data_IF_477847118289
#
_entry.id   IF_477847118289
#
_cell.length_a   1.000
_cell.length_b   1.000
_cell.length_c   1.000
_cell.angle_alpha   90.00
_cell.angle_beta   90.00
_cell.angle_gamma   90.00
#
_symmetry.space_group_name_H-M   'P 1'
#
loop_
_entity.id
_entity.type
_entity.pdbx_description
1 polymer ?
#
# COMPACT_ATOMS: atom_id res chain seq x y z
N UNK A 1 -13.97 9.73 15.85
CA UNK A 1 -14.79 10.60 15.71
C UNK A 1 -15.68 10.37 14.61
N UNK A 2 -16.77 10.10 14.72
CA UNK A 2 -17.84 9.90 13.47
C UNK A 2 -18.23 11.06 12.96
N UNK A 3 -17.25 11.89 11.86
CA UNK A 3 -18.07 13.53 11.33
C UNK A 3 -19.28 13.04 11.22
N UNK A 4 -20.45 14.33 11.24
CA UNK A 4 -22.03 14.41 10.87
C UNK A 4 -22.31 13.51 9.03
N UNK A 5 -23.23 12.39 9.70
CA UNK A 5 -23.67 11.36 8.62
C UNK A 5 -24.43 12.39 7.54
N UNK A 6 -25.18 13.32 8.09
CA UNK A 6 -26.15 13.87 7.99
C UNK A 6 -25.54 15.19 7.05
N UNK A 7 -24.47 15.66 6.34
CA UNK A 7 -24.08 16.84 5.52
C UNK A 7 -24.19 16.51 3.88
N UNK A 8 -25.25 18.07 3.64
CA UNK A 8 -25.11 18.23 2.06
C UNK A 8 -24.62 18.42 1.19
N UNK A 9 -24.27 18.13 -0.03
CA UNK A 9 -23.45 18.51 -0.88
C UNK A 9 -22.69 19.82 -0.77
N UNK A 10 -23.68 20.70 -0.77
CA UNK A 10 -23.99 22.32 -0.37
C UNK A 10 -22.66 22.61 0.51
N UNK A 11 -22.83 21.96 2.04
CA UNK A 11 -22.29 22.05 3.02
C UNK A 11 -21.14 21.21 2.91
N UNK A 12 -20.84 20.52 2.62
CA UNK A 12 -19.64 19.49 2.05
C UNK A 12 -18.64 20.66 1.15
N UNK A 13 -19.28 20.95 0.00
CA UNK A 13 -18.28 22.11 -1.03
C UNK A 13 -17.93 22.89 -0.11
N UNK A 14 -18.79 24.04 0.94
CA UNK A 14 -18.42 24.95 1.68
C UNK A 14 -17.37 24.98 2.61
N UNK A 15 -17.44 23.80 2.95
CA UNK A 15 -15.99 23.31 3.82
C UNK A 15 -14.61 22.68 3.75
N UNK A 16 -14.91 22.11 2.16
CA UNK A 16 -13.90 21.74 1.75
C UNK A 16 -13.41 22.89 0.34
N UNK A 17 -14.08 23.63 0.74
CA UNK A 17 -13.56 24.91 -0.52
C UNK A 17 -13.82 24.63 -1.81
N UNK A 18 -14.60 23.91 -2.45
CA UNK A 18 -14.55 23.61 -4.32
C UNK A 18 -16.38 23.65 -4.17
N UNK A 19 -16.51 23.92 -5.64
CA UNK A 19 -17.23 23.60 -6.36
C UNK A 19 -18.75 22.14 -6.15
N UNK A 20 -19.73 22.51 -6.02
CA UNK A 20 -20.52 21.25 -5.60
C UNK A 20 -20.54 20.50 -7.04
N UNK A 21 -20.56 20.66 -7.61
CA UNK A 21 -19.71 19.80 -9.04
C UNK A 21 -18.92 19.41 -9.10
N UNK A 22 -17.78 19.59 -8.62
CA UNK A 22 -16.32 18.62 -8.30
C UNK A 22 -16.85 18.25 -7.17
N UNK A 23 -17.03 18.41 -6.31
CA UNK A 23 -17.59 17.53 -5.18
C UNK A 23 -18.60 16.21 -5.88
N UNK A 24 -19.59 16.21 -6.54
CA UNK A 24 -20.77 15.32 -7.15
C UNK A 24 -19.04 14.66 -8.35
N UNK A 25 -18.19 15.25 -9.16
CA UNK A 25 -17.40 14.84 -9.82
C UNK A 25 -16.48 13.83 -9.26
N UNK A 26 -16.03 14.78 -7.81
CA UNK A 26 -15.03 13.47 -6.79
C UNK A 26 -15.98 11.87 -6.57
N UNK A 27 -17.21 12.29 -5.84
CA UNK A 27 -17.81 11.32 -5.64
C UNK A 27 -18.51 10.14 -6.49
N UNK A 28 -18.44 10.34 -7.93
CA UNK A 28 -18.56 9.74 -8.86
C UNK A 28 -17.50 9.02 -9.31
N UNK A 29 -15.84 10.04 -9.46
CA UNK A 29 -14.66 8.79 -9.31
C UNK A 29 -14.67 8.07 -8.16
N UNK A 30 -14.60 8.46 -6.58
CA UNK A 30 -14.80 7.11 -5.66
C UNK A 30 -15.51 6.25 -5.85
N UNK A 31 -16.74 6.20 -6.36
CA UNK A 31 -17.83 5.19 -7.13
C UNK A 31 -17.15 4.09 -7.76
N UNK A 32 -16.42 4.73 -9.24
CA UNK A 32 -16.34 3.94 -9.78
C UNK A 32 -14.87 3.41 -9.64
N UNK A 33 -13.98 3.85 -9.09
CA UNK A 33 -12.99 3.55 -8.28
C UNK A 33 -13.41 2.02 -7.54
N UNK A 34 -14.41 1.69 -7.10
CA UNK A 34 -14.76 1.28 -5.72
C UNK A 34 -13.71 1.63 -4.42
N UNK A 35 -13.76 2.89 -3.92
CA UNK A 35 -13.50 3.64 -2.97
C UNK A 35 -14.13 3.84 -2.13
N UNK A 36 -15.69 3.97 -2.32
CA UNK A 36 -16.64 3.98 -0.95
C UNK A 36 -17.65 3.35 -1.54
N UNK A 37 -18.10 2.85 -0.43
CA UNK A 37 -19.54 2.04 -0.66
C UNK A 37 -20.77 2.67 -0.08
N UNK A 38 -22.01 2.41 -0.55
CA UNK A 38 -23.03 2.80 0.35
C UNK A 38 -23.80 1.92 1.61
N UNK A 39 -24.03 2.36 2.64
CA UNK A 39 -24.56 0.93 3.68
C UNK A 39 -25.91 1.95 3.73
N UNK A 40 -26.90 1.31 3.86
CA UNK A 40 -28.25 1.48 3.64
C UNK A 40 -29.19 1.70 2.67
N UNK A 41 -30.32 2.17 3.11
CA UNK A 41 -31.81 2.57 2.18
C UNK A 41 -31.47 3.83 1.61
N UNK A 42 -31.78 3.57 0.26
CA UNK A 42 -31.76 5.00 -0.59
C UNK A 42 -32.12 6.40 -0.15
N UNK A 43 -32.81 6.51 1.02
CA UNK A 43 -33.35 7.74 1.79
C UNK A 43 -32.49 7.72 3.12
N UNK A 44 -31.51 7.04 3.55
CA UNK A 44 -31.14 6.89 4.62
C UNK A 44 -29.70 6.05 5.23
N UNK A 45 -29.09 5.75 4.33
CA UNK A 45 -28.13 5.35 4.47
C UNK A 45 -26.87 6.14 4.03
N UNK A 46 -25.76 6.20 4.50
CA UNK A 46 -24.06 6.76 4.22
C UNK A 46 -23.30 5.94 3.44
N UNK A 47 -22.27 6.99 3.35
CA UNK A 47 -21.47 6.53 2.46
C UNK A 47 -20.53 5.78 3.19
N UNK A 48 -19.74 4.36 2.88
CA UNK A 48 -18.33 3.96 3.77
C UNK A 48 -17.54 4.17 2.94
N UNK A 49 -16.02 4.62 3.47
CA UNK A 49 -14.99 4.29 2.69
C UNK A 49 -14.75 2.94 2.87
N UNK A 50 -14.64 2.65 1.52
CA UNK A 50 -13.80 1.17 1.53
C UNK A 50 -12.05 1.16 1.42
N UNK A 51 -11.48 1.27 2.56
CA UNK A 51 -10.26 1.26 2.80
C UNK A 51 -9.42 1.04 1.66
N UNK A 52 -8.84 1.95 1.12
CA UNK A 52 -7.73 2.63 0.16
C UNK A 52 -6.47 2.90 0.48
N UNK A 53 -6.35 3.60 1.74
CA UNK A 53 -5.62 4.23 2.91
C UNK A 53 -5.75 3.36 4.44
N UNK A 54 -4.91 2.93 4.44
CA UNK A 54 -4.70 1.71 6.05
C UNK A 54 -4.35 3.15 6.98
N UNK A 55 -6.13 3.04 7.70
CA UNK A 55 -6.14 3.13 9.09
C UNK A 55 -7.24 2.19 9.64
N UNK A 56 -6.48 1.12 10.62
CA UNK A 56 -7.01 0.43 11.57
C UNK A 56 -8.41 -0.04 11.57
N UNK A 57 -8.43 -1.07 11.51
CA UNK A 57 -9.75 -1.94 11.94
C UNK A 57 -9.23 -3.66 11.42
N UNK A 58 -8.19 -4.04 12.37
CA UNK A 58 -7.93 -5.51 11.92
C UNK A 58 -8.92 -5.95 12.98
N UNK A 59 -10.17 -6.53 12.81
CA UNK A 59 -11.12 -7.29 12.92
C UNK A 59 -9.66 -8.82 12.94
N UNK A 60 -9.85 -8.70 14.13
CA UNK A 60 -9.15 -10.31 14.95
C UNK A 60 -9.81 -11.42 13.81
N UNK A 61 -9.34 -11.95 12.74
CA UNK A 61 -9.17 -13.42 12.44
C UNK A 61 -8.49 -13.92 12.61
N UNK A 62 -7.78 -14.94 13.23
CA UNK A 62 -7.00 -15.80 13.54
C UNK A 62 -5.96 -15.93 12.46
N UNK A 63 -5.02 -15.01 12.77
CA UNK A 63 -3.63 -14.96 12.06
C UNK A 63 -3.04 -13.57 11.80
N UNK A 64 -1.99 -13.65 12.54
CA UNK A 64 -1.40 -12.16 12.95
C UNK A 64 -0.68 -11.99 12.04
N UNK A 65 -0.80 -11.30 10.76
CA UNK A 65 0.06 -11.23 9.69
C UNK A 65 0.62 -9.57 10.17
N UNK A 66 2.02 -10.34 10.05
CA UNK A 66 3.03 -9.64 11.04
C UNK A 66 3.50 -8.42 9.57
N UNK A 67 2.77 -7.77 9.95
CA UNK A 67 3.27 -6.35 9.11
C UNK A 67 4.66 -5.90 9.28
N UNK A 68 5.45 -5.43 8.30
CA UNK A 68 6.78 -4.77 7.65
C UNK A 68 6.42 -3.53 6.98
N UNK A 69 7.26 -2.35 6.96
CA UNK A 69 7.70 -1.58 6.44
C UNK A 69 8.73 -1.16 5.96
N UNK A 70 9.00 -0.58 4.97
CA UNK A 70 10.38 -0.02 4.50
C UNK A 70 10.08 1.13 3.33
N UNK A 71 10.79 2.40 4.28
CA UNK A 71 11.29 3.26 4.07
C UNK A 71 12.68 3.99 3.52
N UNK A 72 12.89 4.65 2.70
CA UNK A 72 13.85 4.94 2.16
C UNK A 72 13.55 5.85 1.17
N UNK A 73 15.02 6.92 0.35
CA UNK A 73 14.38 8.40 0.15
C UNK A 73 13.57 7.76 -1.33
N UNK A 74 12.34 8.39 -1.14
CA UNK A 74 11.24 8.42 -2.20
C UNK A 74 10.42 7.13 -2.18
N UNK A 75 10.65 6.15 -1.12
CA UNK A 75 9.64 4.79 -1.56
C UNK A 75 9.40 4.81 0.19
N UNK A 76 8.15 4.24 0.36
CA UNK A 76 7.74 3.66 1.42
C UNK A 76 6.65 3.15 0.92
N UNK A 77 6.81 1.59 1.69
CA UNK A 77 6.56 0.26 1.07
C UNK A 77 5.68 -0.67 2.72
N UNK A 78 4.46 -1.12 2.41
CA UNK A 78 4.29 -2.23 3.31
C UNK A 78 4.68 -3.50 2.71
N UNK A 79 4.60 -4.48 3.56
CA UNK A 79 5.25 -5.76 3.47
C UNK A 79 4.32 -6.50 4.67
N UNK A 80 4.20 -8.27 4.00
CA UNK A 80 3.79 -9.22 4.94
C UNK A 80 4.50 -10.52 4.43
N UNK A 81 4.23 -11.48 5.68
CA UNK A 81 4.94 -12.72 5.34
C UNK A 81 3.36 -13.47 5.02
N UNK A 82 2.97 -13.97 3.82
CA UNK A 82 1.31 -14.66 3.33
C UNK A 82 1.95 -16.22 4.21
N UNK A 83 0.93 -16.85 3.83
CA UNK A 83 0.93 -18.62 4.13
C UNK A 83 1.76 -19.31 3.10
N UNK A 84 2.75 -19.86 3.97
CA UNK A 84 3.33 -20.58 2.88
C UNK A 84 5.26 -19.74 3.02
N UNK A 85 4.85 -18.75 3.72
CA UNK A 85 6.46 -17.75 3.94
C UNK A 85 6.83 -17.05 2.29
N UNK A 86 6.03 -16.81 2.10
CA UNK A 86 6.20 -15.75 0.43
C UNK A 86 6.34 -14.29 1.20
N UNK A 87 6.91 -13.33 0.45
CA UNK A 87 7.26 -12.05 0.77
C UNK A 87 6.34 -11.45 0.04
N UNK A 88 4.73 -10.70 0.65
CA UNK A 88 3.92 -10.25 -0.06
C UNK A 88 4.29 -8.67 0.07
N UNK A 89 4.43 -7.51 -0.92
CA UNK A 89 4.40 -6.24 -1.21
C UNK A 89 2.87 -5.96 -1.03
N UNK A 90 2.54 -4.83 -0.20
CA UNK A 90 0.87 -4.80 -0.33
C UNK A 90 0.81 -3.67 -1.49
N UNK A 91 -0.63 -3.57 -2.01
CA UNK A 91 -1.51 -2.19 -2.65
C UNK A 91 -1.19 -1.20 -1.88
N UNK A 92 -0.61 -0.45 -2.82
CA UNK A 92 -0.42 0.87 -2.25
C UNK A 92 0.73 1.49 -2.20
N UNK A 93 2.09 0.26 -1.59
CA UNK A 93 3.04 1.03 -1.42
C UNK A 93 3.20 1.69 -2.79
N UNK A 94 4.76 2.48 -2.34
CA UNK A 94 5.36 3.55 -3.18
C UNK A 94 6.78 2.95 -3.31
N UNK A 95 6.87 2.98 -4.49
CA UNK A 95 8.67 2.69 -4.91
C UNK A 95 9.45 3.92 -5.32
N UNK A 96 10.48 3.92 -5.11
CA UNK A 96 11.31 4.76 -5.34
C UNK A 96 11.19 5.49 -6.67
N UNK A 97 11.31 6.99 -7.32
CA UNK A 97 11.45 6.77 -8.41
C UNK A 97 12.47 6.71 -9.40
N UNK A 98 13.72 6.92 -8.35
CA UNK A 98 15.01 6.53 -9.00
C UNK A 98 15.41 4.68 -9.05
N UNK A 99 15.97 4.98 -10.02
CA UNK A 99 16.71 3.61 -10.21
C UNK A 99 18.25 3.66 -10.52
N UNK A 100 19.12 3.10 -8.98
CA UNK A 100 20.64 3.54 -9.52
C UNK A 100 21.26 2.63 -10.55
N UNK A 101 22.02 3.06 -10.99
CA UNK A 101 22.73 2.41 -11.98
C UNK A 101 23.71 1.11 -11.32
N UNK A 102 23.58 0.79 -10.04
CA UNK A 102 24.18 -0.55 -9.61
C UNK A 102 23.47 -1.12 -9.40
N UNK A 103 21.99 -1.31 -9.31
CA UNK A 103 20.96 -1.99 -9.60
C UNK A 103 21.40 -3.03 -10.59
N UNK A 104 21.08 -2.49 -11.72
CA UNK A 104 21.53 -3.14 -13.47
C UNK A 104 22.76 -3.30 -13.59
N UNK A 105 23.34 -3.03 -12.60
CA UNK A 105 24.73 -3.82 -12.73
C UNK A 105 25.01 -4.96 -11.55
N UNK A 106 24.61 -4.35 -10.58
CA UNK A 106 24.88 -5.99 -9.66
C UNK A 106 24.09 -6.76 -9.39
N UNK A 107 22.43 -6.24 -9.69
CA UNK A 107 21.16 -7.22 -9.39
C UNK A 107 20.43 -7.21 -10.97
N UNK A 108 20.74 -7.56 -12.07
CA UNK A 108 19.79 -7.16 -12.86
C UNK A 108 18.87 -8.01 -13.35
N UNK A 109 18.81 -9.14 -12.60
CA UNK A 109 17.25 -10.11 -12.32
C UNK A 109 15.99 -8.96 -11.75
N UNK A 110 16.98 -8.02 -10.61
CA UNK A 110 15.76 -7.13 -9.60
C UNK A 110 15.24 -5.43 -10.41
N UNK A 111 16.32 -5.48 -11.33
CA UNK A 111 16.41 -4.36 -12.47
C UNK A 111 14.84 -5.00 -13.23
N UNK A 112 14.78 -6.21 -14.03
CA UNK A 112 14.22 -6.87 -14.81
C UNK A 112 12.75 -7.24 -14.27
N UNK A 113 12.67 -7.26 -13.16
CA UNK A 113 11.77 -8.11 -12.28
C UNK A 113 11.03 -6.38 -12.36
N UNK A 114 11.24 -5.38 -11.82
CA UNK A 114 10.89 -3.93 -11.74
C UNK A 114 10.58 -3.18 -13.18
N UNK A 115 11.00 -3.49 -14.12
CA UNK A 115 10.23 -3.29 -15.28
C UNK A 115 9.16 -3.82 -15.42
N UNK A 116 9.11 -5.19 -15.42
CA UNK A 116 8.81 -6.13 -15.67
C UNK A 116 6.46 -5.99 -14.84
N UNK A 117 7.18 -5.37 -13.68
CA UNK A 117 5.70 -4.85 -13.11
C UNK A 117 5.36 -3.45 -13.29
N UNK A 118 6.48 -3.00 -13.74
CA UNK A 118 6.18 -1.72 -14.66
C UNK A 118 5.25 -1.69 -15.78
N UNK A 119 5.87 -2.81 -16.52
CA UNK A 119 5.01 -2.99 -18.05
C UNK A 119 3.84 -3.29 -17.82
N UNK A 120 3.60 -4.63 -16.65
CA UNK A 120 2.36 -5.15 -16.63
C UNK A 120 1.41 -4.44 -15.86
N UNK A 121 1.19 -3.30 -15.33
CA UNK A 121 0.55 -2.36 -14.57
C UNK A 121 0.46 -2.52 -13.32
N UNK A 122 1.14 -3.54 -12.85
CA UNK A 122 1.38 -4.01 -10.84
C UNK A 122 1.71 -2.71 -10.53
N UNK A 123 2.59 -2.06 -10.99
CA UNK A 123 2.99 -0.59 -10.68
C UNK A 123 2.76 0.62 -11.41
N UNK A 124 1.83 0.93 -11.37
CA UNK A 124 1.51 2.55 -11.82
C UNK A 124 1.78 3.96 -10.80
N UNK A 125 2.40 4.69 -12.31
CA UNK A 125 3.03 6.32 -11.38
C UNK A 125 3.84 6.35 -9.99
N UNK A 126 4.55 4.94 -9.88
CA UNK A 126 5.12 4.50 -8.56
C UNK A 126 4.20 3.98 -7.80
N UNK A 127 3.55 3.57 -7.83
CA UNK A 127 3.07 3.25 -6.83
C UNK A 127 2.16 1.18 -7.42
N UNK A 128 2.17 0.76 -6.09
CA UNK A 128 1.72 -0.57 -6.79
C UNK A 128 -0.13 -0.88 -6.00
N UNK A 129 -0.32 -1.16 -7.39
CA UNK A 129 -1.93 -1.06 -7.99
C UNK A 129 -2.69 -2.38 -7.26
N UNK A 130 -1.93 -3.53 -7.13
CA UNK A 130 -2.01 -4.72 -6.07
C UNK A 130 -1.28 -5.40 -5.58
N UNK A 131 -1.51 -6.29 -4.36
CA UNK A 131 -0.62 -7.13 -3.86
C UNK A 131 -0.51 -8.19 -4.36
N UNK A 132 1.35 -7.64 -4.32
CA UNK A 132 2.65 -8.59 -5.21
C UNK A 132 3.29 -9.46 -4.73
N UNK A 133 3.69 -10.85 -4.77
CA UNK A 133 4.08 -11.73 -4.19
C UNK A 133 5.55 -11.62 -4.48
N UNK A 134 7.00 -11.72 -3.83
CA UNK A 134 8.41 -11.68 -3.96
C UNK A 134 8.30 -13.20 -3.74
N UNK A 135 9.64 -14.04 -4.19
CA UNK A 135 10.43 -15.23 -4.15
C UNK A 135 11.41 -14.39 -2.35
N UNK A 136 11.57 -13.66 -2.60
CA UNK A 136 12.61 -13.21 -0.90
C UNK A 136 12.05 -11.78 -1.14
N UNK A 137 12.01 -11.27 0.31
CA UNK A 137 11.97 -10.10 1.19
C UNK A 137 13.02 -8.81 0.20
N UNK A 138 14.67 -9.73 -0.26
CA UNK A 138 15.64 -8.56 -0.58
C UNK A 138 14.69 -8.77 -2.25
N UNK A 139 14.50 -9.10 -2.84
CA UNK A 139 13.88 -9.17 -4.27
C UNK A 139 12.81 -7.81 -3.82
N UNK A 140 12.03 -8.09 -3.34
CA UNK A 140 11.20 -6.57 -2.94
C UNK A 140 11.11 -5.63 -2.34
N UNK A 141 12.64 -5.34 -1.88
CA UNK A 141 13.25 -4.58 -0.98
C UNK A 141 14.11 -3.30 -2.23
N UNK A 142 14.93 -4.85 -3.25
CA UNK A 142 15.56 -4.02 -4.34
C UNK A 142 14.57 -3.31 -5.12
N UNK A 143 13.70 -3.87 -5.83
CA UNK A 143 12.48 -3.66 -6.28
C UNK A 143 11.92 -2.04 -5.98
N UNK A 144 11.34 -1.97 -4.50
CA UNK A 144 10.88 -0.70 -4.00
C UNK A 144 12.00 -0.09 -4.02
N UNK A 145 13.10 0.02 -3.78
CA UNK A 145 14.16 1.11 -3.22
C UNK A 145 14.70 1.44 -4.57
N UNK A 146 14.92 0.78 -5.48
CA UNK A 146 15.78 1.00 -6.59
C UNK A 146 17.12 1.00 -6.42
N UNK A 147 17.68 -0.07 -5.93
CA UNK A 147 19.42 -0.34 -5.49
C UNK A 147 19.46 -1.52 -4.78
N UNK A 148 20.92 -2.01 -5.12
CA UNK A 148 20.72 -3.30 -4.37
C UNK A 148 20.52 -3.15 -2.62
N UNK A 149 19.41 -4.09 -2.51
CA UNK A 149 18.93 -3.63 -0.80
C UNK A 149 19.27 -5.56 0.00
N UNK A 150 19.48 -5.24 1.35
CA UNK A 150 19.22 -6.05 2.44
C UNK A 150 18.05 -6.65 2.61
N UNK A 151 16.92 -6.96 2.69
CA UNK A 151 15.47 -7.39 2.24
C UNK A 151 15.44 -7.55 4.14
N UNK A 152 16.18 -8.22 4.14
CA UNK A 152 16.09 -8.76 6.26
C UNK A 152 16.43 -7.70 7.05
N UNK A 153 17.28 -6.93 6.84
CA UNK A 153 17.36 -5.12 6.96
C UNK A 153 16.11 -4.48 6.99
N UNK A 154 16.21 -4.16 6.21
CA UNK A 154 15.89 -3.13 5.08
C UNK A 154 13.84 -2.71 5.72
N UNK A 155 13.17 -4.08 5.90
CA UNK A 155 12.21 -4.14 6.14
C UNK A 155 12.00 -5.03 7.56
N UNK A 156 11.47 -3.31 8.44
CA UNK A 156 11.21 -3.34 9.70
C UNK A 156 9.65 -3.17 10.22
N UNK A 157 9.43 -3.72 11.13
CA UNK A 157 8.10 -3.87 11.95
C UNK A 157 7.87 -2.57 12.31
N UNK A 158 6.79 -1.94 13.07
CA UNK A 158 6.08 -1.09 13.38
C UNK A 158 6.91 -0.77 14.59
N UNK A 159 7.70 -1.50 15.33
CA UNK A 159 8.51 -0.70 16.55
C UNK A 159 9.93 -0.85 16.16
N UNK A 160 10.15 -1.04 15.08
CA UNK A 160 11.38 -0.80 14.63
C UNK A 160 12.49 -1.71 14.29
N UNK A 161 12.18 -3.04 15.13
CA UNK A 161 12.85 -4.23 14.81
C UNK A 161 12.79 -4.50 13.16
N UNK A 162 14.13 -5.63 12.91
CA UNK A 162 14.25 -5.75 11.62
C UNK A 162 13.49 -7.43 11.35
N UNK A 163 13.31 -7.44 9.98
CA UNK A 163 12.69 -8.78 9.31
C UNK A 163 14.06 -9.88 9.66
N UNK A 164 14.83 -9.94 10.20
CA UNK A 164 16.14 -10.33 10.44
C UNK A 164 16.08 -11.18 12.03
N UNK A 165 15.74 -9.67 12.80
CA UNK A 165 15.75 -10.09 14.64
C UNK A 165 14.21 -11.22 14.56
N UNK A 166 13.14 -10.51 13.64
CA UNK A 166 12.14 -11.00 14.03
C UNK A 166 11.80 -12.51 13.43
N UNK A 167 12.63 -13.17 12.32
CA UNK A 167 12.89 -14.66 11.80
C UNK A 167 13.94 -15.13 13.12
N UNK A 168 14.64 -14.77 13.78
CA UNK A 168 15.97 -15.33 14.41
C UNK A 168 14.91 -15.85 15.83
N UNK A 169 14.36 -14.89 16.22
CA UNK A 169 12.81 -14.88 17.47
C UNK A 169 12.64 -16.32 17.37
N UNK A 170 11.53 -16.32 15.67
CA UNK A 170 10.93 -18.42 15.38
C UNK A 170 11.81 -19.21 15.52
N UNK A 171 12.96 -19.33 15.24
CA UNK A 171 13.71 -20.34 15.65
C UNK A 171 14.24 -20.66 16.79
N UNK A 172 14.01 -19.95 17.94
CA UNK A 172 14.22 -20.24 19.23
C UNK A 172 12.60 -20.82 20.18
#
# INVERSE_FOLDING_TARGET
MIADVKISISELAKKIGISQTAVENNIRWLKSNKIIRRIGSAKGGYWKVVDVTGDRDFKQSSGKRRGFVLRTNGADAHGSIGPGHPFVVLRGSVVSSGIMPSLKSRTPNYYKLRCKLTKDGTIVNGVFTSDCEFASPSAASSVIAGRPSNGRIDWKTADGRSLKDVQEEWRT
#
